data_IF_204087111868
#
_entry.id   IF_204087111868
#
_cell.length_a   1.000
_cell.length_b   1.000
_cell.length_c   1.000
_cell.angle_alpha   90.00
_cell.angle_beta   90.00
_cell.angle_gamma   90.00
#
_symmetry.space_group_name_H-M   'P 1'
#
loop_
_entity.id
_entity.type
_entity.pdbx_description
1 polymer ?
#
# COMPACT_ATOMS: atom_id res chain seq x y z
N UNK A 1 21.08 -20.75 -0.64
CA UNK A 1 20.75 -20.11 1.05
C UNK A 1 21.88 -21.73 1.64
N UNK A 2 21.99 -22.35 1.62
CA UNK A 2 22.67 -23.42 2.64
C UNK A 2 24.11 -23.46 2.75
N UNK A 3 24.48 -23.03 1.54
CA UNK A 3 26.02 -22.91 1.29
C UNK A 3 26.39 -21.61 1.69
N UNK A 4 25.26 -20.39 1.45
CA UNK A 4 25.99 -18.84 1.97
C UNK A 4 25.92 -18.86 3.59
N UNK A 5 24.55 -19.71 4.33
CA UNK A 5 24.28 -19.49 5.54
C UNK A 5 25.47 -20.13 6.45
N UNK A 6 25.93 -21.66 5.81
CA UNK A 6 27.02 -21.92 6.64
C UNK A 6 28.32 -21.31 6.18
N UNK A 7 28.48 -20.49 5.71
CA UNK A 7 30.01 -19.66 5.25
C UNK A 7 29.74 -18.72 6.04
N UNK A 8 28.95 -17.87 5.96
CA UNK A 8 28.12 -16.19 6.66
C UNK A 8 27.48 -15.93 7.72
N UNK A 9 26.63 -17.06 7.98
CA UNK A 9 25.75 -16.83 9.06
C UNK A 9 24.45 -16.57 8.49
N UNK A 10 23.60 -16.54 9.14
CA UNK A 10 21.99 -16.05 9.00
C UNK A 10 21.68 -15.07 7.64
N UNK A 11 21.23 -15.76 6.36
CA UNK A 11 21.00 -14.49 4.85
C UNK A 11 19.70 -13.72 5.63
N UNK A 12 19.42 -12.72 5.11
CA UNK A 12 18.79 -11.77 4.31
C UNK A 12 18.21 -11.71 3.08
N UNK A 13 16.48 -11.66 3.24
CA UNK A 13 16.03 -12.08 1.22
C UNK A 13 15.34 -11.00 1.36
N UNK A 14 15.60 -9.99 0.46
CA UNK A 14 14.80 -8.87 -0.06
C UNK A 14 14.10 -9.03 -1.67
N UNK A 15 13.10 -8.96 -1.63
CA UNK A 15 12.27 -9.25 -3.02
C UNK A 15 11.47 -8.17 -3.04
N UNK A 16 11.72 -7.45 -4.07
CA UNK A 16 11.11 -6.06 -5.13
C UNK A 16 9.98 -6.73 -5.91
N UNK A 17 8.96 -5.68 -5.43
CA UNK A 17 7.57 -5.91 -6.92
C UNK A 17 7.36 -7.99 -6.75
N UNK A 18 7.18 -8.09 -5.93
CA UNK A 18 7.04 -9.45 -5.64
C UNK A 18 5.58 -10.27 -6.40
N UNK A 19 5.35 -9.18 -7.21
CA UNK A 19 3.80 -9.53 -7.66
C UNK A 19 3.60 -9.01 -8.83
N UNK A 20 4.26 -8.49 -9.42
CA UNK A 20 4.73 -8.08 -11.00
C UNK A 20 4.62 -8.74 -11.73
N UNK A 21 5.24 -10.11 -12.09
CA UNK A 21 4.81 -10.80 -12.97
C UNK A 21 3.39 -11.32 -13.48
N UNK A 22 2.50 -11.47 -11.86
CA UNK A 22 0.74 -12.07 -11.82
C UNK A 22 0.32 -10.78 -12.48
N UNK A 23 0.95 -9.25 -11.58
CA UNK A 23 -0.20 -7.86 -11.89
C UNK A 23 -0.05 -8.10 -13.95
N UNK A 24 0.71 -8.29 -14.39
CA UNK A 24 0.63 -8.00 -15.88
C UNK A 24 -0.11 -9.26 -16.40
N UNK A 25 -0.28 -9.93 -16.06
CA UNK A 25 -0.75 -11.35 -16.73
C UNK A 25 -2.42 -11.53 -16.24
N UNK A 26 -3.14 -10.53 -15.43
CA UNK A 26 -4.30 -11.21 -14.33
C UNK A 26 -5.88 -11.12 -15.86
N UNK A 27 -6.00 -11.97 -15.04
CA UNK A 27 -7.37 -12.69 -16.37
C UNK A 27 -6.88 -13.24 -17.41
N UNK A 28 -5.61 -13.49 -17.89
CA UNK A 28 -4.98 -14.16 -18.94
C UNK A 28 -5.22 -15.83 -18.29
N UNK A 29 -5.00 -16.73 -19.03
CA UNK A 29 -4.50 -18.09 -18.92
C UNK A 29 -3.56 -18.41 -18.14
N UNK A 30 -2.22 -17.25 -18.98
CA UNK A 30 -0.57 -17.33 -18.52
C UNK A 30 -0.78 -17.32 -17.04
N UNK A 31 -1.46 -16.59 -16.04
CA UNK A 31 -1.69 -16.07 -14.94
C UNK A 31 -1.57 -17.45 -13.89
N UNK A 32 -2.30 -18.63 -14.88
CA UNK A 32 -1.71 -19.77 -13.53
C UNK A 32 -0.69 -20.82 -13.31
N UNK A 33 -0.18 -20.15 -14.47
CA UNK A 33 1.27 -20.76 -14.96
C UNK A 33 2.68 -19.98 -14.30
N UNK A 34 2.18 -18.87 -14.27
CA UNK A 34 3.49 -17.87 -13.30
C UNK A 34 3.00 -17.70 -11.38
N UNK A 35 1.70 -18.37 -11.79
CA UNK A 35 1.76 -18.66 -10.31
C UNK A 35 2.02 -19.87 -9.67
N UNK A 36 2.01 -21.10 -10.80
CA UNK A 36 2.70 -22.46 -10.09
C UNK A 36 4.32 -22.04 -10.13
N UNK A 37 4.48 -21.36 -10.86
CA UNK A 37 6.44 -21.16 -10.82
C UNK A 37 6.43 -20.34 -9.60
N UNK A 38 5.73 -19.15 -9.50
CA UNK A 38 5.88 -18.20 -8.15
C UNK A 38 5.68 -19.08 -6.90
N UNK A 39 4.80 -19.90 -6.97
CA UNK A 39 4.78 -21.05 -5.95
C UNK A 39 5.68 -21.59 -5.43
N UNK A 40 6.34 -22.32 -6.74
CA UNK A 40 7.84 -23.17 -6.41
C UNK A 40 8.98 -22.59 -5.92
N UNK A 41 9.07 -21.38 -6.21
CA UNK A 41 10.25 -20.54 -5.68
C UNK A 41 10.08 -20.01 -4.30
N UNK A 42 8.30 -19.84 -3.87
CA UNK A 42 8.88 -19.35 -2.91
C UNK A 42 8.52 -20.55 -1.51
N UNK A 43 8.10 -21.64 -2.20
CA UNK A 43 8.47 -23.00 -1.15
C UNK A 43 9.80 -23.23 -1.00
N UNK A 44 10.36 -23.07 -1.98
CA UNK A 44 12.01 -22.92 -1.40
C UNK A 44 12.55 -22.25 -0.54
N UNK A 45 12.27 -20.58 -1.00
CA UNK A 45 11.95 -19.59 0.11
C UNK A 45 12.04 -20.23 1.56
N UNK A 46 10.62 -20.94 2.17
CA UNK A 46 9.94 -21.56 3.22
C UNK A 46 11.08 -22.68 3.49
N UNK A 47 11.39 -23.74 2.37
CA UNK A 47 12.20 -24.44 2.74
C UNK A 47 13.46 -24.41 3.39
N UNK A 48 13.78 -22.63 3.29
CA UNK A 48 15.24 -22.67 3.96
C UNK A 48 15.12 -21.38 5.13
N UNK A 49 13.87 -21.58 5.92
CA UNK A 49 13.64 -20.34 6.92
C UNK A 49 14.47 -20.35 8.24
N UNK A 50 15.18 -21.88 8.63
CA UNK A 50 16.37 -21.78 9.29
C UNK A 50 17.29 -20.97 9.28
N UNK A 51 17.85 -20.77 7.91
CA UNK A 51 18.77 -20.26 7.14
C UNK A 51 18.80 -18.57 7.53
N UNK A 52 17.69 -18.12 7.26
CA UNK A 52 17.28 -16.94 7.40
C UNK A 52 17.05 -15.80 8.85
N UNK A 53 17.73 -14.69 8.24
CA UNK A 53 17.58 -14.08 9.35
C UNK A 53 16.38 -13.09 9.66
N UNK A 54 15.83 -12.90 8.60
CA UNK A 54 13.97 -12.38 8.33
C UNK A 54 13.94 -12.12 6.24
N UNK A 55 12.87 -12.01 6.58
CA UNK A 55 12.60 -12.37 4.66
C UNK A 55 11.82 -10.93 4.70
N UNK A 56 11.96 -9.75 3.72
CA UNK A 56 10.91 -8.68 3.40
C UNK A 56 10.74 -8.48 2.08
N UNK A 57 9.28 -8.55 1.95
CA UNK A 57 8.89 -8.42 0.21
C UNK A 57 8.10 -6.83 0.31
N UNK A 58 8.04 -6.51 -0.95
CA UNK A 58 8.14 -4.90 -1.19
C UNK A 58 6.59 -5.37 -2.74
N UNK A 59 6.21 -5.02 -2.71
CA UNK A 59 4.63 -4.84 -3.79
C UNK A 59 3.47 -3.94 -3.80
N UNK A 60 2.67 -4.05 -4.51
CA UNK A 60 1.51 -2.62 -4.76
C UNK A 60 0.49 -3.62 -4.65
N UNK A 61 -0.15 -5.17 -4.37
CA UNK A 61 -1.19 -5.81 -4.72
C UNK A 61 -1.35 -7.14 -3.40
N UNK A 62 -2.10 -6.41 -2.77
CA UNK A 62 -2.54 -8.09 -1.83
C UNK A 62 -3.22 -9.12 -1.97
N UNK A 63 -3.70 -9.27 -3.39
CA UNK A 63 -4.53 -10.16 -3.90
C UNK A 63 -3.44 -11.59 -4.49
N UNK A 64 -2.25 -11.50 -4.27
CA UNK A 64 -1.52 -12.36 -4.66
C UNK A 64 -1.08 -13.23 -3.27
N UNK A 65 -1.20 -12.56 -2.25
CA UNK A 65 -0.94 -13.33 -0.96
C UNK A 65 -2.23 -14.37 -0.68
N UNK A 66 -3.09 -14.34 -1.49
CA UNK A 66 -4.39 -15.63 -1.24
C UNK A 66 -4.27 -16.79 -1.80
N UNK A 67 -3.10 -16.49 -2.97
CA UNK A 67 -3.17 -17.62 -4.07
C UNK A 67 -1.79 -18.10 -3.77
N UNK A 68 -0.97 -17.13 -4.02
CA UNK A 68 0.51 -17.87 -4.22
C UNK A 68 1.16 -18.15 -2.58
N UNK A 69 0.84 -17.08 -1.58
CA UNK A 69 1.47 -17.77 -0.69
C UNK A 69 0.54 -18.19 0.67
N UNK A 70 -0.81 -18.98 0.17
CA UNK A 70 -1.29 -19.79 1.10
C UNK A 70 -0.15 -20.66 1.58
N UNK A 71 0.36 -21.36 1.46
CA UNK A 71 1.68 -22.00 1.65
C UNK A 71 2.82 -21.76 2.44
N UNK A 72 2.93 -19.63 2.56
CA UNK A 72 3.62 -19.38 3.63
C UNK A 72 2.71 -18.32 4.03
N UNK A 73 2.45 -19.08 5.56
CA UNK A 73 1.23 -19.05 6.38
C UNK A 73 2.43 -18.03 7.32
N UNK A 74 3.89 -17.94 7.61
CA UNK A 74 4.60 -17.09 8.36
C UNK A 74 5.20 -15.44 8.19
N UNK A 75 4.58 -14.81 6.84
CA UNK A 75 4.41 -13.77 6.65
C UNK A 75 3.49 -12.45 7.72
N UNK A 76 4.21 -12.15 8.02
CA UNK A 76 3.93 -10.73 9.06
C UNK A 76 3.53 -10.09 7.83
N UNK A 77 2.38 -9.30 7.93
CA UNK A 77 1.85 -8.15 7.20
C UNK A 77 2.51 -6.42 7.60
N UNK A 78 2.94 -5.90 7.16
CA UNK A 78 3.56 -4.33 7.73
C UNK A 78 2.87 -3.53 7.24
N UNK A 79 2.01 -3.85 6.29
CA UNK A 79 1.18 -2.80 5.49
C UNK A 79 0.83 -1.62 5.72
N UNK A 80 0.42 -1.56 6.71
CA UNK A 80 -0.44 -1.02 7.44
C UNK A 80 -0.23 -0.75 9.36
N UNK A 81 0.70 -1.37 9.30
CA UNK A 81 1.65 -1.12 10.90
C UNK A 81 2.01 0.50 10.84
N UNK A 82 1.39 1.03 11.85
CA UNK A 82 2.06 2.37 12.46
C UNK A 82 3.15 2.65 12.84
N UNK A 83 4.00 1.31 13.13
CA UNK A 83 5.55 1.16 13.95
C UNK A 83 6.20 1.33 12.49
N UNK A 84 5.95 0.74 11.17
CA UNK A 84 6.71 0.71 10.27
C UNK A 84 6.29 1.49 9.22
N UNK A 85 5.34 2.78 9.84
CA UNK A 85 4.35 3.55 8.14
C UNK A 85 5.72 4.84 7.79
N UNK A 86 6.69 4.93 8.31
CA UNK A 86 7.54 5.96 8.27
C UNK A 86 8.81 4.81 7.72
N UNK A 87 8.60 3.72 7.58
CA UNK A 87 9.90 2.55 6.96
C UNK A 87 10.21 2.54 5.35
N UNK A 88 9.24 3.22 4.84
CA UNK A 88 8.82 3.36 3.38
C UNK A 88 8.01 4.57 3.03
N UNK A 89 8.24 5.44 1.76
CA UNK A 89 7.22 6.30 1.24
C UNK A 89 8.38 7.75 0.99
N UNK A 90 7.57 8.72 1.12
CA UNK A 90 8.43 10.42 0.90
C UNK A 90 8.42 10.64 2.52
N UNK A 91 8.93 11.61 2.98
CA UNK A 91 8.46 12.71 4.20
C UNK A 91 8.19 13.40 3.68
N UNK A 92 7.27 14.30 4.47
CA UNK A 92 6.80 15.79 4.39
C UNK A 92 7.89 16.14 3.46
N UNK A 93 8.84 16.75 4.16
CA UNK A 93 10.09 17.49 3.38
C UNK A 93 9.97 17.11 1.91
N UNK A 94 10.44 15.71 1.74
CA UNK A 94 10.80 15.52 0.13
C UNK A 94 9.44 15.61 -0.85
N UNK A 95 8.23 15.48 -0.03
CA UNK A 95 7.47 15.32 -0.96
C UNK A 95 7.11 16.70 -1.26
N UNK A 96 7.33 18.17 -0.33
CA UNK A 96 7.11 19.32 -0.62
C UNK A 96 7.93 19.68 -1.79
N UNK A 97 9.64 19.31 -1.46
CA UNK A 97 10.74 19.63 -2.09
C UNK A 97 10.54 19.17 -3.79
N UNK A 98 10.05 17.96 -4.03
CA UNK A 98 10.24 17.26 -4.95
C UNK A 98 8.81 17.17 -6.09
N UNK A 99 7.74 17.86 -5.37
CA UNK A 99 6.39 17.52 -6.40
C UNK A 99 5.59 19.00 -6.11
N UNK A 100 5.95 20.46 -5.75
CA UNK A 100 5.56 21.86 -5.11
C UNK A 100 4.29 21.85 -6.98
N UNK A 101 4.64 21.79 -7.48
CA UNK A 101 4.01 22.07 -8.47
C UNK A 101 2.32 21.25 -8.68
N UNK A 102 2.75 19.97 -8.68
CA UNK A 102 1.54 18.95 -8.73
C UNK A 102 0.73 18.91 -7.31
N UNK A 103 1.41 19.45 -5.84
CA UNK A 103 0.60 19.75 -4.61
C UNK A 103 -0.20 21.08 -4.93
N UNK A 104 0.43 22.12 -5.89
CA UNK A 104 -0.01 23.38 -6.07
C UNK A 104 -1.45 23.08 -7.02
N UNK A 105 -0.82 22.41 -8.20
CA UNK A 105 -2.29 21.68 -9.00
C UNK A 105 -2.99 21.37 -8.29
N UNK A 106 -2.88 20.60 -7.39
CA UNK A 106 -4.07 18.83 -6.51
C UNK A 106 -5.19 20.19 -5.70
N UNK A 107 -4.12 21.06 -4.86
CA UNK A 107 -4.40 22.38 -4.80
C UNK A 107 -5.59 23.25 -4.97
N UNK A 108 -5.17 23.75 -6.04
CA UNK A 108 -6.00 24.09 -7.52
C UNK A 108 -7.48 23.36 -7.76
N UNK A 109 -7.20 22.35 -7.92
CA UNK A 109 -8.50 20.91 -8.72
C UNK A 109 -9.23 20.75 -7.41
N UNK A 110 -8.66 20.48 -6.31
CA UNK A 110 -9.63 20.24 -4.78
C UNK A 110 -10.41 21.19 -4.47
N UNK A 111 -10.11 22.28 -4.76
CA UNK A 111 -10.84 24.05 -4.28
C UNK A 111 -10.84 24.00 -2.56
N UNK A 112 -12.45 24.91 -2.26
CA UNK A 112 -12.14 24.73 -0.65
C UNK A 112 -12.57 23.77 -0.06
N UNK A 113 -12.41 23.74 1.10
CA UNK A 113 -13.15 22.79 1.72
C UNK A 113 -15.00 22.46 1.64
N UNK A 114 -15.29 23.70 1.33
CA UNK A 114 -17.05 23.61 0.42
C UNK A 114 -17.01 23.17 -0.57
N UNK A 115 -15.76 22.63 -1.35
CA UNK A 115 -15.70 22.13 -2.68
C UNK A 115 -15.24 21.21 -2.62
N UNK A 116 -14.83 20.31 -1.60
CA UNK A 116 -14.22 18.96 -0.91
C UNK A 116 -15.64 18.45 -0.81
N UNK A 117 -16.47 19.37 0.15
CA UNK A 117 -17.85 18.58 0.88
C UNK A 117 -19.12 18.30 0.05
N UNK A 118 -18.89 19.61 -1.28
CA UNK A 118 -19.83 19.29 -2.36
C UNK A 118 -19.40 18.09 -2.95
N UNK A 119 -18.44 17.65 -3.21
CA UNK A 119 -18.00 16.87 -4.36
C UNK A 119 -18.44 15.77 -3.73
N UNK A 120 -18.43 15.53 -2.70
CA UNK A 120 -18.32 13.98 -1.25
C UNK A 120 -19.54 13.85 -1.47
N UNK A 121 -20.61 14.95 -1.67
CA UNK A 121 -22.50 14.72 -1.82
C UNK A 121 -22.54 14.36 -3.00
N UNK A 122 -21.87 14.86 -4.15
CA UNK A 122 -22.68 14.78 -5.43
C UNK A 122 -21.75 13.54 -6.04
N UNK A 123 -21.11 13.21 -5.87
CA UNK A 123 -20.73 11.93 -5.50
C UNK A 123 -21.00 10.55 -4.71
N UNK A 124 -21.80 11.14 -3.88
CA UNK A 124 -22.16 10.01 -3.15
C UNK A 124 -21.35 8.74 -2.87
N UNK A 125 -20.49 9.43 -2.21
CA UNK A 125 -19.34 8.08 -1.80
C UNK A 125 -19.60 7.43 -0.36
N UNK A 126 -20.49 8.29 0.60
CA UNK A 126 -20.89 7.78 1.86
C UNK A 126 -22.25 6.60 1.39
N UNK A 127 -22.86 6.92 0.57
CA UNK A 127 -24.35 5.29 0.21
C UNK A 127 -23.88 4.15 0.30
N UNK A 128 -22.31 3.40 -0.35
CA UNK A 128 -22.31 2.31 -0.21
C UNK A 128 -21.76 1.73 1.79
N UNK A 129 -21.87 3.00 2.45
CA UNK A 129 -21.64 2.38 3.93
C UNK A 129 -22.55 3.13 5.00
N UNK A 130 -24.54 2.78 4.05
CA UNK A 130 -25.16 3.70 5.21
C UNK A 130 -25.89 2.38 5.29
N UNK A 131 -25.59 1.26 5.23
CA UNK A 131 -25.80 0.05 5.34
C UNK A 131 -25.08 -0.86 6.86
N UNK A 132 -23.89 -0.02 7.05
CA UNK A 132 -23.26 -0.34 8.01
C UNK A 132 -23.48 -0.45 9.22
N UNK A 133 -24.94 0.63 9.33
CA UNK A 133 -24.84 0.95 10.92
C UNK A 133 -24.52 1.74 11.77
N UNK A 134 -23.29 2.27 11.34
CA UNK A 134 -22.18 2.91 11.71
C UNK A 134 -22.47 4.42 11.34
N UNK A 135 -22.34 5.92 12.79
CA UNK A 135 -22.54 7.03 12.34
C UNK A 135 -21.15 7.41 11.21
N UNK A 136 -21.87 7.78 10.18
CA UNK A 136 -21.25 8.80 8.89
C UNK A 136 -20.73 9.94 9.32
N UNK A 137 -19.55 10.48 9.11
CA UNK A 137 -19.44 11.70 9.11
C UNK A 137 -18.24 12.17 7.87
N UNK A 138 -18.83 12.91 7.34
CA UNK A 138 -18.21 13.77 5.67
C UNK A 138 -17.08 14.59 6.65
N UNK A 139 -16.30 14.48 5.96
CA UNK A 139 -14.99 15.83 6.50
C UNK A 139 -14.19 16.15 4.95
N UNK A 140 -14.34 17.70 4.96
CA UNK A 140 -13.71 18.16 3.92
C UNK A 140 -12.95 19.18 4.02
N UNK A 141 -11.69 18.97 3.74
CA UNK A 141 -10.39 19.67 4.23
C UNK A 141 -10.02 20.81 3.07
N UNK A 142 -9.85 21.98 3.46
CA UNK A 142 -9.13 22.80 2.42
C UNK A 142 -7.67 22.64 2.55
N UNK A 143 -6.71 22.94 1.79
CA UNK A 143 -5.45 23.36 1.48
C UNK A 143 -4.65 24.64 1.35
N UNK A 144 -4.01 25.18 2.50
CA UNK A 144 -3.60 26.43 2.76
C UNK A 144 -2.48 26.76 1.71
N UNK A 145 -2.45 27.20 0.61
CA UNK A 145 -1.28 27.65 -0.11
C UNK A 145 0.05 28.63 0.28
N UNK A 146 -0.55 29.16 1.38
CA UNK A 146 0.56 30.38 1.96
C UNK A 146 1.25 29.94 2.53
N UNK A 147 0.67 29.20 3.83
CA UNK A 147 0.72 28.02 5.44
C UNK A 147 1.32 27.29 5.07
N UNK A 148 1.67 25.88 3.81
CA UNK A 148 1.37 24.84 3.67
C UNK A 148 1.13 24.23 4.23
N UNK A 149 -0.06 24.27 5.36
CA UNK A 149 -0.76 23.38 6.26
C UNK A 149 -1.74 23.34 5.88
N UNK A 150 -2.75 22.61 6.87
CA UNK A 150 -3.81 21.80 6.97
C UNK A 150 -4.63 23.38 7.04
N UNK A 151 -5.85 24.30 5.84
CA UNK A 151 -6.71 25.13 6.34
C UNK A 151 -7.87 24.78 6.84
N UNK A 152 -8.64 25.22 6.45
CA UNK A 152 -10.05 25.40 7.18
C UNK A 152 -10.61 24.25 7.18
N UNK A 153 -11.17 23.48 7.74
CA UNK A 153 -11.43 22.04 7.79
C UNK A 153 -13.47 21.72 8.07
N UNK A 154 -14.35 21.54 7.33
CA UNK A 154 -15.59 21.12 7.61
C UNK A 154 -15.65 19.71 8.04
N UNK A 155 -16.70 19.48 8.81
CA UNK A 155 -17.16 18.39 9.42
C UNK A 155 -18.70 18.58 9.91
N UNK A 156 -19.63 17.41 8.73
CA UNK A 156 -20.78 17.14 9.30
C UNK A 156 -21.04 15.77 8.97
N UNK A 157 -22.16 15.20 10.02
CA UNK A 157 -22.73 13.76 9.84
C UNK A 157 -23.40 13.78 8.53
N UNK A 158 -23.65 12.62 8.33
CA UNK A 158 -24.24 11.76 6.91
C UNK A 158 -25.97 11.94 7.49
#
# INVERSE_FOLDING_TARGET
>A
MQKLAARDGKVVILIDEYDKPLLGHLGQPTAAEIQRVLKAFYSVVKGTEAQQRFVLLTGVSKFSKVSVFSDLNNLTDLTMSRSTATLLGYTQAELESNFPEHIAALAAALGTAQQAMRQIREKRYFEPYLADGRRITLAGVAFSRRTRNLGRCLIEPV
#
